data_IF_983483963528
#
_entry.id   IF_983483963528
#
_cell.length_a   1.000
_cell.length_b   1.000
_cell.length_c   1.000
_cell.angle_alpha   90.00
_cell.angle_beta   90.00
_cell.angle_gamma   90.00
#
_symmetry.space_group_name_H-M   'P 1'
#
loop_
_entity.id
_entity.type
_entity.pdbx_description
1 polymer ?
#
# COMPACT_ATOMS: atom_id res chain seq x y z
N UNK A 1 21.91 -21.00 26.63
CA UNK A 1 22.04 -19.63 26.62
C UNK A 1 22.70 -19.16 25.55
N UNK A 2 21.96 -19.35 24.09
CA UNK A 2 23.00 -18.76 23.08
C UNK A 2 21.75 -18.08 22.31
N UNK A 3 22.75 -16.63 21.95
CA UNK A 3 22.08 -16.13 20.56
C UNK A 3 20.75 -16.47 19.64
N UNK A 4 20.22 -14.95 19.96
CA UNK A 4 19.16 -14.62 18.69
C UNK A 4 19.91 -13.40 18.33
N UNK A 5 20.91 -12.99 17.45
CA UNK A 5 21.13 -11.41 17.17
C UNK A 5 21.33 -11.63 15.75
N UNK A 6 20.71 -12.41 15.05
CA UNK A 6 20.25 -11.79 13.41
C UNK A 6 19.25 -11.25 12.64
N UNK A 7 18.32 -11.21 13.70
CA UNK A 7 17.24 -10.71 12.68
C UNK A 7 16.84 -9.48 12.52
N UNK A 8 17.29 -8.54 13.08
CA UNK A 8 17.52 -7.29 12.98
C UNK A 8 18.01 -6.29 11.48
N UNK A 9 18.58 -6.95 11.24
CA UNK A 9 19.12 -6.32 9.80
C UNK A 9 18.49 -6.76 8.74
N UNK A 10 17.51 -7.33 8.65
CA UNK A 10 16.66 -7.39 7.38
C UNK A 10 15.82 -7.12 7.37
N UNK A 11 14.87 -6.20 8.55
CA UNK A 11 13.52 -5.51 8.54
C UNK A 11 13.93 -4.44 7.99
N UNK A 12 15.48 -3.84 8.48
CA UNK A 12 15.90 -2.47 8.15
C UNK A 12 16.30 -2.13 6.56
N UNK A 13 16.49 -2.95 6.73
CA UNK A 13 16.73 -3.07 4.65
C UNK A 13 15.25 -3.55 4.39
N UNK A 14 13.72 -4.02 4.26
CA UNK A 14 12.53 -4.25 3.87
C UNK A 14 12.18 -2.80 3.88
N UNK A 15 12.32 -2.40 5.49
CA UNK A 15 11.52 -0.54 5.40
C UNK A 15 12.48 0.11 4.58
N UNK A 16 13.57 0.21 4.33
CA UNK A 16 13.79 0.97 3.21
C UNK A 16 13.87 0.46 1.80
N UNK A 17 13.63 -0.96 1.60
CA UNK A 17 12.86 -1.03 0.16
C UNK A 17 12.05 0.04 -0.24
N UNK A 18 10.76 -0.49 0.65
CA UNK A 18 9.47 -0.48 0.63
C UNK A 18 8.90 1.67 0.71
N UNK A 19 10.19 2.47 1.37
CA UNK A 19 10.44 3.56 1.31
C UNK A 19 10.85 4.32 0.22
N UNK A 20 11.62 3.37 -0.85
CA UNK A 20 12.21 3.83 -2.05
C UNK A 20 11.12 3.68 -3.24
N UNK A 21 10.59 2.67 -2.96
CA UNK A 21 9.11 2.67 -3.98
C UNK A 21 8.18 3.60 -3.66
N UNK A 22 7.81 4.21 -2.09
CA UNK A 22 7.21 5.54 -2.39
C UNK A 22 7.43 6.72 -2.78
N UNK A 23 8.88 6.99 -2.11
CA UNK A 23 9.39 8.32 -2.45
C UNK A 23 9.68 8.31 -3.90
N UNK A 24 9.90 7.42 -4.89
CA UNK A 24 10.21 7.32 -5.99
C UNK A 24 8.63 7.70 -6.81
N UNK A 25 7.14 7.51 -6.49
CA UNK A 25 5.87 7.82 -6.38
C UNK A 25 5.41 9.04 -6.10
N UNK A 26 6.12 9.38 -5.17
CA UNK A 26 5.70 10.87 -4.88
C UNK A 26 6.81 11.95 -5.55
N UNK A 27 7.90 12.12 -5.72
CA UNK A 27 8.90 12.31 -6.86
C UNK A 27 8.26 12.41 -8.31
N UNK A 28 7.56 10.86 -8.80
CA UNK A 28 7.06 10.95 -9.65
C UNK A 28 5.76 11.91 -10.12
N UNK A 29 5.04 12.06 -8.71
CA UNK A 29 4.07 12.91 -8.96
C UNK A 29 4.44 14.24 -9.06
N UNK A 30 5.10 14.90 -8.41
CA UNK A 30 5.57 16.56 -8.74
C UNK A 30 6.39 16.50 -10.31
N UNK A 31 6.91 15.69 -10.90
CA UNK A 31 7.45 16.02 -12.38
C UNK A 31 6.31 15.70 -13.19
N UNK A 32 5.15 15.41 -13.37
CA UNK A 32 4.51 14.70 -14.85
C UNK A 32 3.97 15.96 -15.60
N UNK A 33 4.52 15.73 -16.54
CA UNK A 33 4.22 16.37 -18.09
C UNK A 33 2.73 15.99 -18.22
N UNK A 34 1.95 16.48 -19.09
CA UNK A 34 0.39 16.26 -19.54
C UNK A 34 1.13 15.84 -20.96
N UNK A 35 0.41 14.40 -20.75
CA UNK A 35 0.63 13.07 -21.61
C UNK A 35 1.89 12.54 -22.21
N UNK A 36 1.96 11.27 -21.62
CA UNK A 36 2.40 10.34 -22.15
C UNK A 36 2.05 8.83 -21.40
N UNK A 37 1.57 7.88 -21.80
CA UNK A 37 1.66 6.46 -22.24
C UNK A 37 2.48 5.20 -21.18
N UNK A 38 2.00 4.45 -20.74
CA UNK A 38 2.14 3.28 -20.53
C UNK A 38 3.26 2.78 -19.80
N UNK A 39 3.27 2.52 -18.43
CA UNK A 39 4.37 2.17 -17.72
C UNK A 39 4.06 0.58 -17.43
N UNK A 40 4.63 0.16 -18.61
CA UNK A 40 4.64 -1.67 -18.22
C UNK A 40 6.23 -1.26 -16.91
N UNK A 41 5.73 -1.60 -15.54
CA UNK A 41 7.11 -1.84 -15.24
C UNK A 41 7.92 -3.13 -14.88
N UNK A 42 9.03 -3.19 -15.55
CA UNK A 42 9.87 -3.58 -15.56
C UNK A 42 10.82 -4.00 -14.68
N UNK A 43 10.24 -5.28 -13.67
CA UNK A 43 11.02 -5.55 -12.57
C UNK A 43 10.75 -6.64 -12.16
N UNK A 44 10.62 -8.14 -13.07
CA UNK A 44 10.74 -9.76 -12.52
C UNK A 44 12.07 -9.75 -11.76
N UNK A 45 11.99 -9.94 -10.25
CA UNK A 45 11.86 -10.99 -9.46
C UNK A 45 10.88 -12.26 -9.65
N UNK A 46 11.26 -13.12 -10.04
CA UNK A 46 10.24 -14.25 -9.98
C UNK A 46 10.27 -14.83 -8.76
N UNK A 47 8.79 -14.07 -8.42
CA UNK A 47 8.00 -14.96 -7.06
C UNK A 47 7.17 -16.06 -7.62
N UNK A 48 6.96 -17.18 -6.83
CA UNK A 48 6.45 -18.20 -7.62
C UNK A 48 4.93 -17.46 -8.18
N UNK A 49 4.75 -18.17 -9.42
CA UNK A 49 3.29 -17.40 -10.11
C UNK A 49 2.01 -17.90 -9.79
N UNK A 50 2.09 -19.25 -8.62
CA UNK A 50 1.03 -19.73 -8.10
C UNK A 50 0.08 -19.30 -7.15
N UNK A 51 -0.25 -18.13 -6.51
CA UNK A 51 -1.19 -17.73 -6.32
C UNK A 51 -1.17 -15.32 -6.48
N UNK A 52 -0.68 -15.46 -7.27
CA UNK A 52 -0.51 -13.84 -7.47
C UNK A 52 -1.49 -13.49 -8.24
N UNK A 53 -2.93 -12.79 -7.79
CA UNK A 53 -4.29 -12.39 -8.48
C UNK A 53 -3.64 -11.62 -9.82
N UNK A 54 -4.07 -11.64 -10.55
CA UNK A 54 -4.01 -11.05 -11.79
C UNK A 54 -4.58 -9.23 -11.61
N UNK A 55 -4.26 -8.07 -12.29
CA UNK A 55 -4.37 -6.72 -11.65
C UNK A 55 -5.81 -6.95 -12.32
N UNK A 56 -6.39 -8.01 -12.87
CA UNK A 56 -8.03 -7.63 -13.26
C UNK A 56 -8.67 -7.73 -12.11
N UNK A 57 -8.40 -9.15 -11.47
CA UNK A 57 -9.19 -9.82 -10.02
C UNK A 57 -8.67 -8.56 -9.39
N UNK A 58 -7.64 -8.42 -8.76
CA UNK A 58 -7.21 -7.56 -7.30
C UNK A 58 -8.45 -5.76 -7.95
N UNK A 59 -8.79 -5.61 -9.32
CA UNK A 59 -9.48 -4.16 -9.26
C UNK A 59 -10.51 -4.66 -9.48
N UNK A 60 -10.92 -6.41 -9.76
CA UNK A 60 -12.86 -6.79 -9.53
C UNK A 60 -12.91 -6.39 -8.17
N UNK A 61 -12.01 -7.18 -7.16
CA UNK A 61 -12.04 -7.10 -5.54
C UNK A 61 -12.20 -6.15 -5.05
N UNK A 62 -11.43 -4.63 -5.22
CA UNK A 62 -11.51 -3.48 -4.99
C UNK A 62 -12.71 -3.03 -5.44
N UNK A 63 -13.37 -2.93 -6.40
CA UNK A 63 -14.32 -2.79 -6.60
C UNK A 63 -16.10 -3.17 -5.62
N UNK A 64 -15.48 -4.31 -5.40
CA UNK A 64 -16.45 -5.18 -4.65
C UNK A 64 -15.89 -4.50 -3.00
N UNK A 65 -15.16 -4.43 -2.34
CA UNK A 65 -14.90 -3.38 -0.99
C UNK A 65 -15.58 -2.15 -1.28
N UNK A 66 -15.19 -1.62 -2.37
CA UNK A 66 -15.22 -0.22 -2.20
C UNK A 66 -16.64 0.32 -3.20
N UNK A 67 -17.56 -0.01 -2.81
CA UNK A 67 -19.07 0.20 -3.48
C UNK A 67 -19.59 1.58 -3.90
N UNK A 68 -18.89 1.99 -2.50
CA UNK A 68 -19.68 3.08 -2.55
C UNK A 68 -18.24 4.63 -3.24
N UNK A 69 -17.20 4.46 -4.07
CA UNK A 69 -16.21 4.79 -4.88
C UNK A 69 -17.07 4.62 -6.41
N UNK A 70 -16.82 5.75 -7.19
CA UNK A 70 -16.97 6.55 -8.96
C UNK A 70 -16.72 5.21 -9.49
N UNK A 71 -17.68 5.02 -10.86
CA UNK A 71 -17.61 3.80 -11.46
C UNK A 71 -16.36 4.51 -12.37
N UNK A 72 -15.64 5.37 -12.44
CA UNK A 72 -14.49 6.03 -13.18
C UNK A 72 -13.08 5.56 -12.20
N UNK A 73 -13.41 5.20 -10.90
CA UNK A 73 -11.59 4.54 -9.97
C UNK A 73 -11.71 3.64 -10.52
N UNK A 74 -9.81 3.50 -10.98
CA UNK A 74 -9.09 2.62 -11.21
C UNK A 74 -8.27 2.23 -10.30
N UNK A 75 -8.08 0.86 -9.47
CA UNK A 75 -7.36 0.39 -8.63
C UNK A 75 -5.13 0.79 -9.40
N UNK A 76 -4.81 1.62 -8.48
CA UNK A 76 -3.60 1.36 -9.00
C UNK A 76 -2.47 0.45 -8.41
N UNK A 77 -2.82 0.37 -7.03
CA UNK A 77 -1.82 -0.59 -6.68
C UNK A 77 -2.61 -1.08 -5.33
N UNK A 78 -1.96 -2.19 -4.59
CA UNK A 78 -2.35 -1.83 -3.11
C UNK A 78 -1.29 -2.55 -2.93
N UNK A 79 -0.87 -2.14 -1.31
CA UNK A 79 0.23 -2.78 0.16
C UNK A 79 -0.49 -3.30 0.53
N UNK A 80 -0.16 -4.17 1.38
CA UNK A 80 -0.27 -4.55 2.53
C UNK A 80 0.35 -3.79 3.70
N UNK A 81 -0.69 -3.40 4.95
CA UNK A 81 -0.15 -2.39 5.90
C UNK A 81 -1.10 -2.53 7.01
N UNK A 82 -0.66 -1.80 8.04
CA UNK A 82 -1.10 -1.63 9.48
C UNK A 82 -2.00 -0.29 9.60
N UNK A 83 -2.88 -0.17 9.92
CA UNK A 83 -3.38 1.35 10.49
C UNK A 83 -3.54 1.32 12.25
N UNK A 84 -2.49 2.01 12.34
CA UNK A 84 -2.89 2.38 13.75
C UNK A 84 -3.59 3.61 14.53
N UNK A 85 -4.30 2.38 15.12
CA UNK A 85 -5.68 3.85 16.37
C UNK A 85 -5.22 3.28 17.72
N UNK A 86 -6.63 2.52 18.18
CA UNK A 86 -6.03 1.97 19.94
C UNK A 86 -5.07 1.09 19.42
N UNK A 87 -5.15 -0.01 18.52
CA UNK A 87 -4.67 -1.16 18.28
C UNK A 87 -4.12 -0.97 16.31
N UNK A 88 -2.91 -2.01 16.46
CA UNK A 88 -2.77 -2.27 14.73
C UNK A 88 -3.90 -2.97 14.21
N UNK A 89 -4.54 -2.51 13.20
CA UNK A 89 -5.26 -2.86 12.57
C UNK A 89 -4.48 -3.53 11.10
N UNK A 90 -4.16 -4.51 11.34
CA UNK A 90 -3.50 -5.43 9.87
C UNK A 90 -4.81 -5.21 8.86
N UNK A 91 -4.29 -4.90 7.69
CA UNK A 91 -5.26 -4.50 6.60
C UNK A 91 -4.21 -4.37 5.20
N UNK A 92 -5.23 -3.63 3.99
CA UNK A 92 -4.31 -3.38 2.77
C UNK A 92 -5.03 -2.25 2.53
N UNK A 93 -3.90 -1.06 2.31
CA UNK A 93 -4.11 -0.30 1.56
C UNK A 93 -4.28 -0.65 -0.08
N UNK A 94 -5.22 0.51 -0.68
CA UNK A 94 -5.57 0.57 -2.10
C UNK A 94 -5.73 2.10 -2.33
N UNK A 95 -4.74 1.69 -3.52
CA UNK A 95 -4.37 3.53 -4.25
C UNK A 95 -5.18 3.43 -5.19
N UNK A 96 -6.11 4.51 -5.49
CA UNK A 96 -6.99 4.79 -6.80
C UNK A 96 -5.83 6.10 -7.32
N UNK A 97 -7.12 6.51 -8.38
CA UNK A 97 -6.11 7.56 -9.08
C UNK A 97 -6.49 8.96 -8.01
N UNK A 98 -7.96 9.28 -7.73
CA UNK A 98 -8.19 10.36 -6.91
C UNK A 98 -8.33 10.05 -5.71
N UNK A 99 -8.35 8.50 -4.91
CA UNK A 99 -8.49 8.25 -3.51
C UNK A 99 -7.46 7.35 -3.07
N UNK A 100 -7.20 7.21 -1.51
CA UNK A 100 -6.41 6.10 -0.81
C UNK A 100 -7.52 5.42 0.25
N UNK A 101 -7.31 4.49 -0.10
CA UNK A 101 -8.45 3.86 0.35
C UNK A 101 -7.92 2.37 1.73
N UNK A 102 -8.62 2.12 2.64
CA UNK A 102 -8.01 1.08 3.60
C UNK A 102 -9.26 -0.07 3.92
N UNK A 103 -8.64 -1.20 3.89
CA UNK A 103 -9.75 -1.98 4.21
C UNK A 103 -8.79 -2.95 5.15
N UNK A 104 -9.94 -3.16 6.20
CA UNK A 104 -9.20 -4.48 7.19
C UNK A 104 -10.17 -5.28 7.35
N UNK A 105 -10.14 -6.59 8.31
CA UNK A 105 -11.21 -7.62 8.77
C UNK A 105 -10.46 -8.41 9.72
N UNK A 106 -10.76 -7.76 11.10
CA UNK A 106 -9.89 -8.23 11.83
C UNK A 106 -11.20 -8.81 12.89
N UNK A 107 -10.87 -9.93 13.74
CA UNK A 107 -12.10 -10.47 14.69
C UNK A 107 -13.56 -10.38 14.20
N UNK A 108 -13.65 -10.29 12.79
CA UNK A 108 -15.14 -10.10 12.28
C UNK A 108 -15.61 -8.58 12.06
N UNK A 109 -14.62 -7.52 12.52
CA UNK A 109 -15.33 -6.03 12.19
C UNK A 109 -14.33 -5.64 11.22
N UNK A 110 -15.06 -5.31 10.45
CA UNK A 110 -14.98 -4.94 9.25
C UNK A 110 -14.84 -3.32 9.07
N UNK A 111 -13.24 -2.56 8.74
CA UNK A 111 -12.88 -1.26 8.77
C UNK A 111 -12.95 -1.07 7.46
N UNK A 112 -13.68 -0.09 6.98
CA UNK A 112 -13.16 0.74 5.45
C UNK A 112 -12.95 1.91 5.72
N UNK A 113 -12.03 2.64 5.26
CA UNK A 113 -11.76 3.80 4.95
C UNK A 113 -11.65 4.23 3.84
N UNK A 114 -12.08 5.56 2.86
CA UNK A 114 -11.66 5.98 1.98
C UNK A 114 -11.66 7.62 2.05
N UNK A 115 -10.32 7.85 1.45
CA UNK A 115 -9.87 9.53 1.84
C UNK A 115 -9.50 9.85 0.51
N UNK A 116 -10.03 10.88 0.12
CA UNK A 116 -9.72 11.78 -1.43
C UNK A 116 -8.72 12.29 -1.73
N UNK A 117 -8.01 12.21 -2.36
CA UNK A 117 -6.15 13.09 -2.45
C UNK A 117 -6.63 14.95 -2.33
N UNK A 118 -7.71 14.79 -3.05
CA UNK A 118 -7.18 16.13 -2.40
C UNK A 118 -8.52 16.52 -0.98
N UNK A 119 -8.70 16.02 -0.67
CA UNK A 119 -8.64 16.35 1.31
C UNK A 119 -7.03 16.25 2.09
N UNK A 120 -6.28 15.97 1.12
CA UNK A 120 -5.19 15.53 2.10
C UNK A 120 -4.41 16.51 2.18
N UNK A 121 -3.81 17.21 3.12
CA UNK A 121 -3.11 18.51 3.67
C UNK A 121 -1.98 18.21 3.86
N UNK A 122 -1.36 17.08 3.84
CA UNK A 122 -0.05 16.58 4.54
C UNK A 122 0.18 15.08 4.49
N UNK A 123 1.05 14.55 4.33
CA UNK A 123 1.66 13.47 4.51
C UNK A 123 3.40 13.45 4.36
N UNK A 124 3.43 12.76 6.49
CA UNK A 124 4.62 12.58 6.71
C UNK A 124 4.48 10.96 6.74
N UNK A 125 6.14 10.78 6.65
CA UNK A 125 6.93 9.34 6.41
C UNK A 125 7.66 9.43 7.72
N UNK A 126 7.11 9.24 8.58
CA UNK A 126 7.76 8.85 10.12
C UNK A 126 8.42 7.50 10.17
N UNK A 127 9.59 7.51 10.75
CA UNK A 127 10.57 6.35 10.65
C UNK A 127 9.87 5.90 12.68
N UNK A 128 8.82 5.21 12.18
CA UNK A 128 8.10 4.82 13.73
C UNK A 128 8.75 3.22 14.00
N UNK A 129 9.80 3.25 14.07
CA UNK A 129 10.53 2.18 15.43
C UNK A 129 10.28 2.31 16.46
N UNK A 130 9.05 2.16 16.88
CA UNK A 130 8.21 2.36 18.02
C UNK A 130 8.32 0.74 18.72
N UNK A 131 9.53 0.74 19.48
CA UNK A 131 9.38 -0.68 20.22
C UNK A 131 8.50 -1.25 20.35
N UNK A 132 7.91 -2.41 20.41
CA UNK A 132 6.76 -3.52 20.81
C UNK A 132 7.14 -3.78 21.78
N UNK A 133 6.56 -3.29 22.94
CA UNK A 133 7.17 -4.20 23.82
C UNK A 133 6.70 -5.40 24.27
#
# INVERSE_FOLDING_TARGET
MESLTESGVLWSLLLELDSQSLLWYLKRLADAPVGAECYCWHGSEKIPAVLSPTYKQRNEDFRKLFKQLPDTERLIVDYSCALQRDILLQGRLYLSENWICFYSNIFRWETLLTVRLKDICSMTKEKTARLIP
#
